data_IF_551312781809
#
_entry.id   IF_551312781809
#
_cell.length_a   1.000
_cell.length_b   1.000
_cell.length_c   1.000
_cell.angle_alpha   90.00
_cell.angle_beta   90.00
_cell.angle_gamma   90.00
#
_symmetry.space_group_name_H-M   'P 1'
#
loop_
_entity.id
_entity.type
_entity.pdbx_description
1 polymer ?
#
# COMPACT_ATOMS: atom_id res chain seq x y z
N UNK A 1 12.94 -4.47 -3.57
CA UNK A 1 14.18 -5.12 -2.55
C UNK A 1 15.21 -3.68 -2.14
N UNK A 2 15.90 -3.71 -3.31
CA UNK A 2 16.72 -2.51 -3.08
C UNK A 2 16.25 -1.06 -2.63
N UNK A 3 15.63 -0.32 -2.35
CA UNK A 3 15.27 0.23 -2.17
C UNK A 3 14.83 0.27 -0.74
N UNK A 4 14.32 -0.49 -0.18
CA UNK A 4 13.72 -1.20 1.07
C UNK A 4 14.81 -1.08 1.94
N UNK A 5 15.73 -1.65 1.65
CA UNK A 5 17.27 -2.08 2.39
C UNK A 5 17.58 -0.17 2.58
N UNK A 6 17.95 0.51 1.06
CA UNK A 6 18.33 1.66 1.23
C UNK A 6 18.06 2.44 1.98
N UNK A 7 16.63 2.55 2.11
CA UNK A 7 15.77 3.13 3.42
C UNK A 7 16.60 3.03 4.79
N UNK A 8 16.20 1.74 4.57
CA UNK A 8 16.87 1.19 6.39
C UNK A 8 18.32 1.53 6.61
N UNK A 9 19.19 1.60 5.73
CA UNK A 9 20.97 1.74 5.35
C UNK A 9 20.84 3.31 5.44
N UNK A 10 20.10 3.89 4.98
CA UNK A 10 20.52 5.37 4.58
C UNK A 10 19.60 6.59 5.30
N UNK A 11 18.39 5.70 6.08
CA UNK A 11 17.23 6.51 6.78
C UNK A 11 16.67 7.55 5.95
N UNK A 12 16.76 8.20 6.69
CA UNK A 12 16.18 10.11 6.23
C UNK A 12 16.97 10.44 4.84
N UNK A 13 18.08 10.08 4.50
CA UNK A 13 18.92 10.51 3.68
C UNK A 13 18.37 10.14 1.96
N UNK A 14 17.40 9.13 2.44
CA UNK A 14 16.92 8.25 1.03
C UNK A 14 15.45 8.72 1.14
N UNK A 15 14.66 9.48 2.13
CA UNK A 15 13.52 9.60 2.74
C UNK A 15 13.13 10.40 0.96
N UNK A 16 13.65 11.72 0.87
CA UNK A 16 12.67 12.18 -1.02
C UNK A 16 13.01 11.37 -2.24
N UNK A 17 13.91 10.28 -2.24
CA UNK A 17 14.05 9.65 -3.40
C UNK A 17 13.06 8.07 -2.81
N UNK A 18 12.84 7.60 -1.74
CA UNK A 18 11.59 7.02 -1.87
C UNK A 18 10.51 7.63 -2.16
N UNK A 19 10.05 9.05 -1.46
CA UNK A 19 8.41 9.63 -1.35
C UNK A 19 8.35 9.64 -3.14
N UNK A 20 9.60 9.97 -4.29
CA UNK A 20 9.52 10.42 -5.47
C UNK A 20 9.54 8.86 -6.43
N UNK A 21 9.61 7.71 -5.65
CA UNK A 21 9.60 6.57 -5.70
C UNK A 21 8.10 6.24 -5.89
N UNK A 22 7.56 6.23 -5.15
CA UNK A 22 6.32 5.61 -4.46
C UNK A 22 4.91 6.97 -5.84
N UNK A 23 5.60 7.79 -5.92
CA UNK A 23 5.00 8.79 -6.40
C UNK A 23 4.78 8.54 -8.02
N UNK A 24 6.14 7.90 -8.34
CA UNK A 24 5.94 7.45 -9.47
C UNK A 24 5.26 5.96 -9.81
N UNK A 25 5.47 5.36 -8.62
CA UNK A 25 4.91 4.31 -8.59
C UNK A 25 3.33 3.91 -8.79
N UNK A 26 2.86 4.93 -8.03
CA UNK A 26 1.35 5.19 -7.86
C UNK A 26 0.76 6.18 -9.40
N UNK A 27 1.61 6.56 -9.84
CA UNK A 27 1.29 7.28 -11.25
C UNK A 27 1.42 5.98 -11.78
N UNK A 28 1.94 5.26 -12.71
CA UNK A 28 2.04 4.21 -13.16
C UNK A 28 1.28 3.42 -12.88
N UNK A 29 1.20 3.06 -11.89
CA UNK A 29 -0.72 2.34 -11.26
C UNK A 29 -1.61 2.43 -11.83
N UNK A 30 -1.85 3.77 -11.31
CA UNK A 30 -3.24 4.25 -12.09
C UNK A 30 -3.15 4.49 -13.49
N UNK A 31 -2.66 4.84 -14.46
CA UNK A 31 -2.54 4.68 -15.95
C UNK A 31 -2.18 3.40 -16.61
N UNK A 32 -1.25 2.15 -16.24
CA UNK A 32 -1.16 1.29 -16.60
C UNK A 32 -2.06 -0.11 -16.60
N UNK A 33 -3.03 0.21 -15.27
CA UNK A 33 -3.79 -1.24 -15.08
C UNK A 33 -5.13 -0.59 -15.00
N UNK A 34 -5.55 0.55 -15.55
CA UNK A 34 -6.98 1.30 -15.88
C UNK A 34 -7.09 2.01 -16.60
N UNK A 35 -6.50 1.72 -17.80
CA UNK A 35 -6.62 2.39 -19.47
C UNK A 35 -6.18 1.45 -20.16
N UNK A 36 -6.66 0.50 -20.98
CA UNK A 36 -6.45 -0.68 -21.91
C UNK A 36 -7.57 0.18 -23.09
N UNK A 37 -6.66 -0.68 -24.37
CA UNK A 37 -7.50 -0.63 -25.82
C UNK A 37 -7.65 -2.18 -26.12
N UNK A 38 -9.14 -1.91 -26.30
CA UNK A 38 -9.87 -3.20 -26.30
C UNK A 38 -10.41 -3.19 -27.94
N UNK A 39 -10.57 -4.80 -28.32
CA UNK A 39 -10.78 -4.81 -29.25
C UNK A 39 -12.24 -4.65 -30.40
N UNK A 40 -13.26 -4.99 -28.95
CA UNK A 40 -14.60 -4.72 -28.64
C UNK A 40 -14.98 -3.66 -28.78
N UNK A 41 -14.45 -2.61 -27.16
CA UNK A 41 -14.65 -1.38 -27.09
C UNK A 41 -14.13 -0.26 -27.25
N UNK A 42 -12.94 -0.48 -28.27
CA UNK A 42 -12.08 0.57 -28.76
C UNK A 42 -10.75 0.97 -26.99
N UNK A 43 -10.86 2.16 -26.57
CA UNK A 43 -10.27 3.11 -25.82
C UNK A 43 -11.29 2.32 -24.36
N UNK A 44 -10.67 1.80 -23.35
CA UNK A 44 -11.75 0.96 -22.18
C UNK A 44 -10.82 1.84 -20.78
N UNK A 45 -11.78 2.71 -20.33
CA UNK A 45 -10.93 2.89 -18.75
C UNK A 45 -11.66 2.70 -17.81
N UNK A 46 -10.79 2.06 -16.64
CA UNK A 46 -11.67 1.93 -15.36
C UNK A 46 -11.52 3.56 -14.61
N UNK A 47 -12.70 4.29 -14.79
CA UNK A 47 -12.37 5.56 -14.49
C UNK A 47 -12.43 5.81 -12.81
N UNK A 48 -13.11 4.81 -12.20
CA UNK A 48 -13.02 5.11 -10.80
C UNK A 48 -11.98 5.04 -10.02
N UNK A 49 -11.11 3.62 -10.29
CA UNK A 49 -10.10 3.06 -9.61
C UNK A 49 -8.71 3.98 -9.96
N UNK A 50 -9.37 4.90 -11.34
CA UNK A 50 -8.43 5.36 -11.98
C UNK A 50 -8.17 6.53 -11.35
N UNK A 51 -9.62 7.66 -10.83
CA UNK A 51 -9.01 8.49 -10.17
C UNK A 51 -8.92 8.36 -8.67
N UNK A 52 -9.02 7.12 -8.16
CA UNK A 52 -8.88 6.82 -6.81
C UNK A 52 -7.10 7.27 -6.86
N UNK A 53 -6.13 5.94 -7.47
CA UNK A 53 -5.16 5.71 -7.36
C UNK A 53 -4.48 6.88 -7.76
N UNK A 54 -4.83 7.96 -9.01
CA UNK A 54 -4.10 9.10 -9.28
C UNK A 54 -4.21 10.02 -7.95
N UNK A 55 -5.49 10.50 -7.02
CA UNK A 55 -5.40 11.20 -6.27
C UNK A 55 -4.23 10.70 -4.77
N UNK A 56 -4.07 9.19 -5.01
CA UNK A 56 -3.06 8.93 -4.11
C UNK A 56 -1.43 9.27 -4.72
N UNK A 57 -1.03 8.95 -5.71
CA UNK A 57 -0.19 9.58 -6.69
C UNK A 57 0.13 11.06 -6.69
N UNK A 58 -0.76 11.85 -6.69
CA UNK A 58 -0.61 13.04 -6.16
C UNK A 58 -0.59 13.56 -5.04
N UNK A 59 -1.18 13.01 -3.75
CA UNK A 59 -0.50 12.97 -2.47
C UNK A 59 1.19 12.53 -2.26
N UNK A 60 1.35 11.51 -2.88
CA UNK A 60 2.92 11.49 -3.12
C UNK A 60 3.48 12.61 -3.66
N UNK A 61 2.90 12.72 -5.13
CA UNK A 61 3.93 14.09 -5.82
C UNK A 61 3.84 15.53 -4.88
N UNK A 62 3.17 15.48 -3.99
CA UNK A 62 3.08 16.73 -3.03
C UNK A 62 3.83 16.29 -1.69
N UNK A 63 4.27 15.02 -1.64
CA UNK A 63 5.57 14.73 -0.48
C UNK A 63 6.62 15.06 -1.19
N UNK A 64 6.97 14.88 -2.06
CA UNK A 64 8.28 15.18 -2.58
C UNK A 64 8.54 16.77 -2.95
N UNK A 65 7.43 17.35 -3.04
CA UNK A 65 7.90 19.17 -2.97
C UNK A 65 8.09 19.73 -1.43
N UNK A 66 7.19 18.63 -0.48
CA UNK A 66 7.03 19.24 0.88
C UNK A 66 7.40 17.84 1.64
N UNK A 67 8.44 17.60 1.77
CA UNK A 67 8.68 16.18 2.68
C UNK A 67 8.57 16.74 4.32
N UNK A 68 7.64 15.57 4.78
CA UNK A 68 7.31 15.61 5.86
C UNK A 68 7.83 14.17 6.46
N UNK A 69 7.73 12.87 5.43
CA UNK A 69 7.91 11.57 5.95
C UNK A 69 9.76 11.62 6.18
N UNK A 70 10.46 11.27 7.31
CA UNK A 70 11.33 11.00 7.95
C UNK A 70 11.70 9.46 8.54
N UNK A 71 12.22 8.80 7.64
CA UNK A 71 12.45 6.89 7.57
C UNK A 71 13.31 7.07 8.43
N UNK A 72 13.32 6.94 9.79
CA UNK A 72 14.34 6.72 11.12
C UNK A 72 13.28 5.93 11.43
N UNK A 73 14.07 4.59 12.03
CA UNK A 73 13.52 3.21 12.38
C UNK A 73 14.33 2.98 14.12
N UNK A 74 13.46 3.60 14.78
CA UNK A 74 13.63 3.53 16.16
C UNK A 74 13.11 2.15 16.87
N UNK A 75 13.33 1.46 17.65
CA UNK A 75 12.98 0.71 18.34
C UNK A 75 11.38 1.08 18.63
N UNK A 76 10.62 0.08 17.64
CA UNK A 76 9.26 0.16 17.61
C UNK A 76 8.45 -0.59 18.94
N UNK A 77 7.73 -0.40 19.89
CA UNK A 77 6.90 -1.49 20.79
C UNK A 77 6.82 -2.51 19.56
N UNK A 78 6.49 -4.18 20.04
CA UNK A 78 6.55 -5.27 19.23
C UNK A 78 5.12 -5.53 19.06
N UNK A 79 3.69 -4.99 19.75
CA UNK A 79 2.67 -4.86 18.98
C UNK A 79 2.63 -4.06 17.52
N UNK A 80 3.47 -3.46 17.64
CA UNK A 80 3.58 -2.65 15.52
C UNK A 80 4.47 -3.41 14.57
N UNK A 81 4.55 -4.89 14.96
CA UNK A 81 5.76 -5.49 13.74
C UNK A 81 4.22 -6.60 13.35
N UNK A 82 3.33 -6.68 13.26
CA UNK A 82 2.10 -7.22 13.02
C UNK A 82 1.92 -7.13 12.06
N UNK A 83 2.33 -5.85 11.18
CA UNK A 83 1.94 -5.43 9.83
C UNK A 83 2.88 -6.08 8.89
N UNK A 84 3.74 -6.85 9.66
CA UNK A 84 5.16 -7.44 8.72
C UNK A 84 4.75 -8.54 7.89
N UNK A 85 4.32 -9.64 8.80
CA UNK A 85 3.51 -10.88 8.16
C UNK A 85 2.66 -10.54 6.87
N UNK A 86 1.72 -9.94 7.20
CA UNK A 86 0.80 -9.53 6.29
C UNK A 86 1.36 -8.47 5.49
N UNK A 87 2.31 -7.37 4.97
CA UNK A 87 3.35 -6.64 4.08
C UNK A 87 3.91 -7.87 3.49
N UNK A 88 4.76 -8.73 4.31
CA UNK A 88 5.21 -9.81 3.43
C UNK A 88 4.12 -10.97 2.65
N UNK A 89 3.35 -11.19 3.09
CA UNK A 89 2.44 -11.56 2.43
C UNK A 89 1.91 -11.18 1.12
N UNK A 90 1.50 -9.82 1.29
CA UNK A 90 1.55 -8.93 0.25
C UNK A 90 2.41 -8.64 -0.72
N UNK A 91 3.70 -8.55 -0.35
CA UNK A 91 4.39 -8.92 -1.51
C UNK A 91 4.79 -9.14 -2.26
N UNK A 92 5.34 -11.11 -1.48
CA UNK A 92 5.29 -12.09 -2.21
C UNK A 92 3.93 -12.45 -2.89
N UNK A 93 2.91 -12.36 -3.28
CA UNK A 93 2.11 -12.10 -3.70
C UNK A 93 1.64 -13.47 -4.05
N UNK A 94 1.47 -14.66 -3.44
CA UNK A 94 1.77 -16.43 -4.05
C UNK A 94 0.46 -16.96 -4.52
N UNK A 95 0.19 -16.28 -5.98
CA UNK A 95 -0.98 -16.40 -6.77
C UNK A 95 -0.43 -16.65 -8.27
N UNK A 96 -0.88 -17.97 -8.74
CA UNK A 96 -0.99 -18.01 -10.37
C UNK A 96 -1.83 -17.27 -11.01
N UNK A 97 -1.85 -17.25 -12.65
CA UNK A 97 -2.31 -16.89 -13.16
C UNK A 97 -4.32 -17.40 -13.11
N UNK A 98 -4.29 -18.32 -13.04
CA UNK A 98 -5.47 -19.31 -12.18
C UNK A 98 -6.40 -18.59 -10.97
N UNK A 99 -5.60 -18.00 -10.44
CA UNK A 99 -5.65 -17.36 -9.36
C UNK A 99 -5.70 -18.36 -7.75
N UNK A 100 -5.07 -19.43 -8.43
CA UNK A 100 -4.95 -20.12 -7.14
C UNK A 100 -3.38 -20.16 -6.04
N UNK A 101 -3.78 -20.73 -5.32
CA UNK A 101 -1.86 -20.69 -4.45
C UNK A 101 -0.95 -21.08 -5.50
N UNK A 102 -0.10 -20.54 -5.67
CA UNK A 102 0.96 -20.92 -6.15
C UNK A 102 2.48 -20.47 -4.95
N UNK A 103 2.99 -20.98 -4.20
CA UNK A 103 3.86 -21.01 -3.87
C UNK A 103 5.46 -20.84 -4.19
N UNK A 104 5.23 -20.37 -5.10
CA UNK A 104 7.10 -20.79 -5.90
C UNK A 104 7.99 -19.23 -5.39
N UNK A 105 9.05 -19.87 -4.90
CA UNK A 105 10.05 -18.94 -4.03
C UNK A 105 10.33 -17.26 -5.46
N UNK A 106 10.15 -18.16 -6.36
CA UNK A 106 10.87 -17.13 -8.12
C UNK A 106 9.87 -16.25 -7.81
N UNK A 107 8.59 -15.91 -7.20
CA UNK A 107 7.45 -15.20 -7.05
C UNK A 107 8.20 -13.86 -6.47
N UNK A 108 9.09 -14.16 -5.50
CA UNK A 108 9.59 -13.25 -4.43
C UNK A 108 10.49 -11.91 -5.49
N UNK A 109 10.94 -12.65 -6.23
CA UNK A 109 11.33 -11.80 -7.67
C UNK A 109 11.31 -11.18 -8.54
N UNK A 110 9.93 -12.34 -9.18
CA UNK A 110 8.73 -11.59 -10.15
C UNK A 110 8.05 -11.40 -9.16
N UNK A 111 7.47 -10.72 -8.33
CA UNK A 111 6.40 -10.21 -7.67
C UNK A 111 5.70 -9.13 -8.89
N UNK A 112 4.32 -9.28 -8.15
CA UNK A 112 3.41 -7.84 -8.95
C UNK A 112 3.67 -6.96 -8.13
N UNK A 113 4.79 -6.71 -7.00
CA UNK A 113 4.82 -5.49 -6.35
C UNK A 113 5.14 -4.54 -7.52
N UNK A 114 5.07 -3.23 -7.32
CA UNK A 114 5.33 -2.22 -8.18
C UNK A 114 4.44 -2.04 -9.57
N UNK A 115 3.74 -3.02 -9.58
CA UNK A 115 3.14 -3.43 -11.06
C UNK A 115 1.66 -3.10 -10.45
N UNK A 116 1.22 -4.11 -9.55
CA UNK A 116 0.40 -4.19 -9.11
C UNK A 116 -0.63 -3.19 -8.18
N UNK A 117 -1.91 -2.42 -7.84
CA UNK A 117 -2.13 -1.90 -6.41
C UNK A 117 -2.42 -2.55 -5.20
N UNK A 118 -2.81 -3.77 -5.39
CA UNK A 118 -3.27 -4.41 -3.86
C UNK A 118 -2.32 -4.94 -3.38
N UNK A 119 -0.89 -5.76 -3.91
CA UNK A 119 0.51 -5.75 -3.34
C UNK A 119 0.88 -4.90 -3.36
N UNK A 120 1.22 -3.72 -3.82
CA UNK A 120 1.81 -2.66 -3.48
C UNK A 120 1.67 -1.97 -2.16
N UNK A 121 0.46 -1.64 -2.30
CA UNK A 121 -0.24 -0.57 -1.17
C UNK A 121 -0.02 -1.16 0.29
N UNK A 122 -0.45 -2.32 0.42
CA UNK A 122 -0.26 -2.27 2.08
C UNK A 122 1.74 -2.88 2.17
N UNK A 123 2.40 -3.01 1.23
CA UNK A 123 3.60 -2.79 1.75
C UNK A 123 4.05 -1.35 2.10
N UNK A 124 3.44 -0.24 1.77
CA UNK A 124 3.77 1.28 1.62
C UNK A 124 3.16 1.49 2.50
N UNK A 125 2.02 1.25 2.93
CA UNK A 125 1.01 1.66 4.43
C UNK A 125 1.93 0.97 5.92
N UNK A 126 2.32 -0.57 5.72
CA UNK A 126 2.68 -0.57 6.81
C UNK A 126 4.63 -0.26 7.00
N UNK A 127 4.96 -0.08 5.90
CA UNK A 127 6.12 0.80 5.98
C UNK A 127 6.06 2.17 6.74
N UNK A 128 5.19 3.13 6.89
CA UNK A 128 4.70 4.38 6.99
C UNK A 128 3.82 3.83 8.64
N UNK A 129 3.66 3.00 8.60
CA UNK A 129 3.05 2.67 9.87
C UNK A 129 4.22 2.35 11.02
N UNK A 130 5.25 1.86 10.75
CA UNK A 130 6.19 1.23 11.09
C UNK A 130 6.88 2.69 11.68
N UNK A 131 7.24 3.59 11.02
CA UNK A 131 8.02 5.02 11.52
C UNK A 131 7.07 5.98 11.53
N UNK A 132 5.64 5.98 12.25
CA UNK A 132 4.70 6.78 12.50
C UNK A 132 5.20 7.05 13.84
N UNK A 133 5.17 8.21 14.71
CA UNK A 133 4.57 9.38 14.29
C UNK A 133 5.00 10.72 13.12
N UNK A 134 6.21 10.20 12.86
CA UNK A 134 7.18 10.83 11.56
C UNK A 134 6.89 10.63 10.37
N UNK A 135 5.41 10.45 10.09
CA UNK A 135 5.16 10.67 8.74
C UNK A 135 4.06 11.60 8.47
N UNK A 136 4.17 12.07 6.98
CA UNK A 136 3.07 12.72 6.32
C UNK A 136 2.00 12.20 6.53
N UNK A 137 0.75 12.66 7.81
CA UNK A 137 -0.18 12.09 7.98
C UNK A 137 -1.51 12.14 7.24
N UNK A 138 -1.23 13.18 5.77
CA UNK A 138 -2.14 13.28 5.15
C UNK A 138 -2.05 12.22 3.93
N UNK A 139 -0.75 12.08 3.49
CA UNK A 139 -0.38 10.58 2.50
C UNK A 139 -0.76 9.32 3.09
N UNK A 140 -0.09 9.64 4.46
CA UNK A 140 -0.51 8.03 5.22
C UNK A 140 -2.36 7.59 4.63
N UNK A 141 -3.00 8.58 5.22
CA UNK A 141 -4.68 8.51 5.21
C UNK A 141 -4.74 8.39 3.62
N UNK A 142 -4.48 9.63 2.82
CA UNK A 142 -5.12 9.28 1.77
C UNK A 142 -4.77 8.03 0.89
N UNK A 143 -3.55 7.17 1.50
CA UNK A 143 -3.20 5.98 0.69
C UNK A 143 -3.45 5.07 1.55
N UNK A 144 -4.15 5.10 2.49
CA UNK A 144 -5.06 3.44 3.62
C UNK A 144 -6.24 3.95 3.06
N UNK A 145 -7.15 5.30 3.21
CA UNK A 145 -8.13 5.31 2.83
C UNK A 145 -8.62 4.06 1.56
N UNK A 146 -8.03 5.18 0.11
CA UNK A 146 -8.06 4.12 -1.39
C UNK A 146 -7.77 3.07 -1.09
N UNK A 147 -7.07 2.47 -0.26
CA UNK A 147 -5.88 1.14 -0.09
C UNK A 147 -7.51 0.11 0.58
N UNK A 148 -7.97 0.98 1.38
CA UNK A 148 -9.49 0.24 2.30
C UNK A 148 -10.09 0.44 0.89
N UNK A 149 -11.29 1.11 0.16
CA UNK A 149 -11.74 0.73 -0.75
C UNK A 149 -11.52 0.21 -1.53
N UNK A 150 -10.17 -0.41 -2.33
CA UNK A 150 -10.17 -0.85 -3.36
C UNK A 150 -10.06 -2.18 -2.65
N UNK A 151 -9.59 -2.59 -1.30
CA UNK A 151 -9.50 -4.25 -0.63
C UNK A 151 -10.92 -4.14 -0.91
N UNK A 152 -12.01 -3.33 -0.37
CA UNK A 152 -13.46 -3.90 -0.28
C UNK A 152 -13.87 -4.13 -1.29
N UNK A 153 -13.92 -3.44 -2.40
CA UNK A 153 -14.53 -3.81 -3.94
C UNK A 153 -13.34 -5.10 -4.32
N UNK A 154 -12.34 -5.38 -4.41
CA UNK A 154 -11.70 -7.01 -4.36
C UNK A 154 -12.53 -7.86 -3.59
N UNK A 155 -13.20 -7.39 -2.53
CA UNK A 155 -13.66 -8.68 -1.10
C UNK A 155 -14.88 -8.76 -1.60
N UNK A 156 -15.87 -7.67 -2.30
CA UNK A 156 -16.98 -7.58 -3.26
C UNK A 156 -16.85 -8.65 -4.49
N UNK A 157 -15.71 -8.24 -4.68
CA UNK A 157 -15.63 -8.91 -6.52
C UNK A 157 -15.80 -10.71 -6.37
N UNK A 158 -15.09 -11.18 -5.34
CA UNK A 158 -15.47 -12.97 -4.60
C UNK A 158 -16.89 -13.14 -4.84
N UNK A 159 -17.83 -11.95 -4.35
CA UNK A 159 -19.30 -12.83 -4.31
C UNK A 159 -19.98 -12.58 -5.80
N UNK A 160 -19.45 -11.64 -6.22
CA UNK A 160 -20.22 -11.40 -7.53
C UNK A 160 -19.88 -11.45 -8.84
N UNK A 161 -18.54 -12.10 -9.01
CA UNK A 161 -17.84 -12.60 -10.16
C UNK A 161 -17.49 -14.01 -9.93
N UNK A 162 -17.80 -14.67 -11.27
CA UNK A 162 -17.15 -15.92 -11.27
C UNK A 162 -16.27 -15.81 -11.82
N UNK A 163 -15.06 -17.19 -11.11
CA UNK A 163 -13.50 -17.40 -11.28
C UNK A 163 -12.98 -16.73 -10.30
N UNK A 164 -13.14 -15.86 -9.33
CA UNK A 164 -12.68 -15.56 -7.86
C UNK A 164 -13.04 -16.66 -7.22
N UNK A 165 -11.46 -16.69 -6.42
CA UNK A 165 -11.24 -17.82 -5.87
C UNK A 165 -11.14 -17.52 -4.48
N UNK A 166 -11.06 -18.40 -3.08
CA UNK A 166 -11.14 -18.16 -1.92
C UNK A 166 -9.45 -17.51 -1.69
N UNK A 167 -8.43 -17.79 -2.25
CA UNK A 167 -7.19 -17.54 -1.91
C UNK A 167 -6.98 -16.22 -2.45
N UNK A 168 -7.67 -15.82 -3.04
CA UNK A 168 -7.77 -14.40 -4.00
C UNK A 168 -8.06 -12.93 -2.95
N UNK A 169 -9.46 -13.76 -2.10
CA UNK A 169 -10.20 -13.10 -0.96
C UNK A 169 -9.13 -12.88 0.16
N UNK A 170 -8.48 -14.52 0.40
CA UNK A 170 -6.81 -14.51 1.50
C UNK A 170 -5.76 -13.18 1.42
N UNK A 171 -5.77 -12.69 -0.01
CA UNK A 171 -4.79 -12.43 -0.47
C UNK A 171 -5.27 -10.52 -0.60
N UNK A 172 -6.28 -10.80 -0.42
CA UNK A 172 -6.67 -9.10 -0.17
C UNK A 172 -7.05 -8.96 1.16
N UNK A 173 -6.95 -10.09 2.14
CA UNK A 173 -6.96 -9.21 3.55
C UNK A 173 -5.64 -8.24 3.95
N UNK A 174 -4.70 -8.68 3.53
CA UNK A 174 -3.92 -7.72 4.06
C UNK A 174 -3.60 -6.07 3.87
N UNK A 175 -4.56 -5.78 2.67
CA UNK A 175 -4.64 -4.76 2.31
C UNK A 175 -5.78 -3.61 2.67
N UNK A 176 -6.89 -4.95 3.47
CA UNK A 176 -7.73 -4.15 4.18
C UNK A 176 -7.26 -4.21 5.64
N UNK A 177 -6.60 -4.65 6.04
CA UNK A 177 -5.79 -5.03 7.81
C UNK A 177 -5.16 -3.69 7.90
N UNK A 178 -4.02 -3.50 6.60
CA UNK A 178 -3.37 -2.50 7.31
C UNK A 178 -3.33 -1.26 6.69
N UNK A 179 -4.62 -0.80 6.34
CA UNK A 179 -5.28 0.04 5.42
C UNK A 179 -6.22 0.62 6.54
N UNK A 180 -6.81 -0.23 7.15
CA UNK A 180 -7.64 0.12 8.29
C UNK A 180 -6.85 0.72 9.50
N UNK A 181 -6.03 -0.03 9.98
CA UNK A 181 -4.57 0.34 10.40
C UNK A 181 -3.82 2.00 10.36
N UNK A 182 -3.68 1.93 9.37
CA UNK A 182 -2.81 3.14 8.78
C UNK A 182 -4.04 4.24 9.01
N UNK A 183 -5.39 3.97 8.59
CA UNK A 183 -6.26 5.12 9.21
C UNK A 183 -6.16 5.40 10.71
N UNK A 184 -6.62 4.53 11.47
CA UNK A 184 -6.81 4.49 13.30
C UNK A 184 -5.64 4.97 13.97
N UNK A 185 -4.19 4.56 13.31
CA UNK A 185 -3.09 4.90 14.10
C UNK A 185 -2.57 6.56 14.30
N UNK A 186 -3.02 7.28 13.76
CA UNK A 186 -2.92 9.04 13.81
C UNK A 186 -4.30 9.23 15.39
N UNK A 187 -5.62 8.09 15.28
CA UNK A 187 -6.45 8.26 16.39
C UNK A 187 -5.85 7.98 17.42
N UNK A 188 -5.44 7.18 17.53
CA UNK A 188 -4.98 6.32 18.97
C UNK A 188 -3.78 7.07 19.30
N UNK A 189 -3.17 7.44 18.72
CA UNK A 189 -1.70 8.01 19.58
C UNK A 189 -2.20 9.71 19.82
N UNK A 190 -2.96 10.44 19.01
CA UNK A 190 -3.60 11.58 19.97
C UNK A 190 -4.30 11.37 21.11
N UNK A 191 -5.01 10.21 21.19
CA UNK A 191 -5.86 10.05 22.38
C UNK A 191 -4.81 9.90 23.99
N UNK A 192 -3.56 8.93 23.81
CA UNK A 192 -2.64 8.64 24.18
C UNK A 192 -2.14 9.78 24.94
N UNK A 193 -1.10 10.61 23.97
CA UNK A 193 -0.98 12.00 24.29
C UNK A 193 -1.85 13.36 25.13
N UNK A 194 -2.88 13.01 24.73
CA UNK A 194 -3.91 13.99 25.48
C UNK A 194 -4.09 13.25 27.12
N UNK A 195 -4.08 12.29 27.17
CA UNK A 195 -4.44 11.07 28.29
C UNK A 195 -3.01 11.51 29.56
N UNK A 196 -2.00 11.66 29.10
CA UNK A 196 -0.79 12.20 29.83
C UNK A 196 -0.35 13.21 30.01
N UNK A 197 -1.32 14.18 29.39
CA UNK A 197 -1.10 15.58 29.50
C UNK A 197 -2.16 16.03 30.84
N UNK A 198 -2.76 15.40 31.25
CA UNK A 198 -4.24 15.16 31.86
C UNK A 198 -3.38 14.88 33.69
N UNK A 199 -2.59 13.91 33.68
CA UNK A 199 -1.60 13.42 34.76
C UNK A 199 -0.69 14.35 35.57
#
# INVERSE_FOLDING_TARGET
MVLLVALYLYESRMGRVADGFFAILFLFIAFSNHIAVTDTHGLAVVTGNLVLILIVGLFWVWEVYRPQNNYVFERLPAWRYWVLPFAFLAFWSPIDAQLNPDFNPMLLLNSSFGVMYCPTTPVIIALLTLIYPRVNTYVLRATSFVGLIMGLFNVMSYFIMPGYTLWNLVLHTPLILISLYGLLIPIFERTNLSSQESQ
#
